data_IF_915657267768
#
_entry.id   IF_915657267768
#
_cell.length_a   1.000
_cell.length_b   1.000
_cell.length_c   1.000
_cell.angle_alpha   90.00
_cell.angle_beta   90.00
_cell.angle_gamma   90.00
#
_symmetry.space_group_name_H-M   'P 1'
#
loop_
_entity.id
_entity.type
_entity.pdbx_description
1 polymer ?
#
# COMPACT_ATOMS: atom_id res chain seq x y z
N UNK A 1 -5.02 10.89 20.06
CA UNK A 1 -3.82 11.65 19.93
C UNK A 1 -2.93 11.53 18.52
N UNK A 2 -2.97 12.54 18.12
CA UNK A 2 -2.38 12.79 16.44
C UNK A 2 -0.81 12.83 16.65
N UNK A 3 -0.26 11.58 16.52
CA UNK A 3 1.24 11.77 16.10
C UNK A 3 1.77 12.61 15.18
N UNK A 4 2.21 13.41 15.65
CA UNK A 4 3.20 14.68 15.09
C UNK A 4 3.91 14.36 13.57
N UNK A 5 3.79 13.58 12.42
CA UNK A 5 3.98 12.54 11.71
C UNK A 5 4.91 14.03 10.87
N UNK A 6 6.14 14.21 10.49
CA UNK A 6 6.78 14.82 9.93
C UNK A 6 6.28 14.56 8.07
N UNK A 7 5.94 15.22 7.74
CA UNK A 7 5.69 15.25 6.27
C UNK A 7 6.67 15.79 5.10
N UNK A 8 8.07 16.43 6.47
CA UNK A 8 9.31 16.98 5.24
C UNK A 8 9.69 15.99 5.08
N UNK A 9 10.19 16.20 3.30
CA UNK A 9 10.78 15.26 2.68
C UNK A 9 11.89 14.16 3.39
N UNK A 10 12.06 12.85 3.19
CA UNK A 10 13.42 12.82 3.96
C UNK A 10 14.86 12.90 3.15
N UNK A 11 15.78 13.48 4.25
CA UNK A 11 16.91 14.14 3.82
C UNK A 11 17.62 12.49 3.38
N UNK A 12 17.89 11.82 4.12
CA UNK A 12 18.06 10.12 3.76
C UNK A 12 16.81 9.26 4.03
N UNK A 13 16.29 8.44 2.81
CA UNK A 13 14.86 7.39 3.00
C UNK A 13 15.35 6.20 3.21
N UNK A 14 14.95 6.10 4.08
CA UNK A 14 14.31 4.52 4.79
C UNK A 14 13.30 4.10 4.87
N UNK A 15 12.36 4.53 4.04
CA UNK A 15 10.47 4.41 4.26
C UNK A 15 10.47 2.87 4.22
N UNK A 16 11.31 2.35 3.54
CA UNK A 16 10.73 0.66 2.73
C UNK A 16 12.05 -0.09 2.99
N UNK A 17 12.12 -1.18 2.81
CA UNK A 17 13.19 -2.44 2.46
C UNK A 17 14.46 -1.47 1.46
N UNK A 18 14.09 -1.42 0.91
CA UNK A 18 15.37 -0.72 -0.42
C UNK A 18 16.23 0.27 0.56
N UNK A 19 15.72 1.41 1.49
CA UNK A 19 16.61 2.25 2.44
C UNK A 19 17.58 2.69 1.45
N UNK A 20 17.11 3.15 0.20
CA UNK A 20 18.02 3.77 -0.43
C UNK A 20 18.57 4.89 -0.33
N UNK A 21 18.29 5.75 0.70
CA UNK A 21 18.98 6.95 1.40
C UNK A 21 19.11 8.01 0.09
N UNK A 22 18.07 8.20 -0.96
CA UNK A 22 17.44 9.39 -1.20
C UNK A 22 17.17 10.47 -1.13
N UNK A 23 17.73 11.62 -1.06
CA UNK A 23 17.59 12.94 -0.14
C UNK A 23 16.74 13.30 -1.22
N UNK A 24 14.95 13.26 -0.62
CA UNK A 24 14.15 13.73 -1.35
C UNK A 24 13.88 14.87 -1.23
N UNK A 25 14.54 15.53 0.20
CA UNK A 25 14.24 16.90 -0.02
C UNK A 25 14.98 18.30 -0.25
N UNK A 26 15.82 17.26 -1.29
CA UNK A 26 17.01 18.00 -2.45
C UNK A 26 16.80 17.39 -3.81
N UNK A 27 15.43 17.29 -3.65
CA UNK A 27 14.77 16.86 -5.16
C UNK A 27 15.03 15.34 -5.79
N UNK A 28 16.13 14.32 -5.01
CA UNK A 28 16.40 13.09 -5.63
C UNK A 28 15.11 12.21 -5.63
N UNK A 29 14.84 11.57 -6.27
CA UNK A 29 14.36 10.28 -6.28
C UNK A 29 14.61 9.19 -5.82
N UNK A 30 14.09 8.23 -5.00
CA UNK A 30 14.50 6.85 -4.45
C UNK A 30 14.26 5.49 -5.85
N UNK A 31 14.76 4.50 -5.47
CA UNK A 31 14.04 3.45 -6.22
C UNK A 31 13.00 3.42 -6.51
N UNK A 32 12.06 3.66 -5.73
CA UNK A 32 10.39 3.86 -6.32
C UNK A 32 9.98 5.10 -6.81
N UNK A 33 11.35 5.93 -7.06
CA UNK A 33 10.57 6.70 -8.32
C UNK A 33 9.94 7.67 -7.39
N UNK A 34 9.86 7.88 -6.12
CA UNK A 34 9.02 9.00 -5.42
C UNK A 34 9.94 10.40 -5.06
N UNK A 35 9.59 11.39 -5.16
CA UNK A 35 10.55 12.49 -5.03
C UNK A 35 9.92 13.08 -3.78
N UNK A 36 9.79 14.59 -3.84
CA UNK A 36 9.38 15.24 -2.57
C UNK A 36 7.81 15.71 -2.68
N UNK A 37 7.05 15.68 -3.29
CA UNK A 37 5.52 16.07 -3.66
C UNK A 37 5.34 14.25 -3.78
N UNK A 38 4.06 14.29 -2.90
CA UNK A 38 3.14 13.40 -3.16
C UNK A 38 1.87 13.19 -4.34
N UNK A 39 2.59 11.88 -5.20
CA UNK A 39 1.86 11.54 -6.68
C UNK A 39 1.26 10.54 -6.52
N UNK A 40 -0.48 10.83 -7.14
CA UNK A 40 -1.50 9.75 -7.55
C UNK A 40 -1.60 10.37 -8.86
N UNK A 41 -1.96 8.39 -9.68
CA UNK A 41 -2.44 8.49 -10.63
C UNK A 41 -3.44 8.90 -11.23
N UNK A 42 -4.45 8.02 -9.98
CA UNK A 42 -5.89 7.67 -10.29
C UNK A 42 -6.27 7.92 -8.79
N UNK A 43 -8.03 7.98 -8.70
CA UNK A 43 -8.65 8.04 -7.64
C UNK A 43 -10.10 7.35 -8.29
N UNK A 44 -11.08 7.03 -8.11
CA UNK A 44 -11.97 5.94 -8.33
C UNK A 44 -12.73 5.13 -7.65
N UNK A 45 -14.12 4.82 -7.42
CA UNK A 45 -14.57 3.29 -7.20
C UNK A 45 -13.96 2.13 -7.66
N UNK A 46 -13.20 1.28 -7.55
CA UNK A 46 -13.27 -0.08 -8.30
C UNK A 46 -13.68 -1.04 -7.53
N UNK A 47 -14.33 -1.77 -8.58
CA UNK A 47 -15.41 -3.13 -8.59
C UNK A 47 -14.31 -4.21 -8.49
N UNK A 48 -13.29 -4.74 -8.87
CA UNK A 48 -13.08 -5.83 -9.13
C UNK A 48 -11.44 -6.06 -8.23
N UNK A 49 -11.76 -5.20 -6.65
CA UNK A 49 -11.04 -6.26 -6.02
C UNK A 49 -11.36 -7.55 -5.06
N UNK A 50 -10.91 -8.10 -4.17
CA UNK A 50 -11.37 -8.91 -3.56
C UNK A 50 -13.10 -8.41 -3.25
N UNK A 51 -13.99 -9.31 -3.50
CA UNK A 51 -15.65 -9.35 -2.94
C UNK A 51 -15.85 -8.97 -2.08
N UNK A 52 -15.02 -9.54 -0.59
CA UNK A 52 -15.12 -8.71 0.65
C UNK A 52 -14.42 -7.21 0.91
N UNK A 53 -13.74 -6.72 -0.47
CA UNK A 53 -13.49 -5.42 -0.06
C UNK A 53 -14.37 -4.03 -1.00
N UNK A 54 -14.41 -5.17 -2.62
CA UNK A 54 -15.34 -4.26 -3.29
C UNK A 54 -16.78 -3.96 -2.89
N UNK A 55 -17.21 -5.24 -2.72
CA UNK A 55 -18.49 -5.60 -2.54
C UNK A 55 -19.74 -5.09 -3.66
N UNK A 56 -20.68 -4.31 -3.63
CA UNK A 56 -21.63 -3.83 -4.70
C UNK A 56 -21.71 -2.48 -5.18
N UNK A 57 -20.74 -1.52 -4.22
CA UNK A 57 -21.00 -0.49 -4.32
C UNK A 57 -19.26 0.03 -4.36
N UNK A 58 -18.18 -0.87 -4.52
CA UNK A 58 -17.16 -0.76 -4.85
C UNK A 58 -16.30 -0.22 -3.72
N UNK A 59 -14.90 -0.22 -3.90
CA UNK A 59 -13.74 0.13 -3.10
C UNK A 59 -13.37 1.71 -3.77
N UNK A 60 -13.27 2.41 -2.52
CA UNK A 60 -12.85 3.71 -2.97
C UNK A 60 -11.03 3.89 -3.15
N UNK A 61 -10.84 3.71 -4.37
CA UNK A 61 -9.18 3.08 -4.73
C UNK A 61 -8.48 4.20 -4.99
N UNK A 62 -7.21 4.71 -4.08
CA UNK A 62 -5.98 5.73 -5.05
C UNK A 62 -4.84 4.84 -5.18
N UNK A 63 -5.01 5.06 -6.49
CA UNK A 63 -3.17 4.26 -6.70
C UNK A 63 -2.45 5.30 -6.69
N UNK A 64 -1.24 5.17 -6.09
CA UNK A 64 -0.11 6.10 -5.53
C UNK A 64 1.26 5.70 -6.58
N UNK A 65 1.42 7.10 -7.04
CA UNK A 65 2.55 6.44 -7.96
C UNK A 65 3.91 5.99 -7.47
N UNK A 66 4.71 5.38 -8.59
CA UNK A 66 5.70 4.54 -7.72
C UNK A 66 5.32 3.70 -7.09
N UNK A 67 6.72 2.65 -6.87
CA UNK A 67 6.76 1.49 -6.16
C UNK A 67 7.97 1.05 -6.03
N UNK A 68 8.21 0.47 -4.68
CA UNK A 68 9.56 -0.57 -4.00
C UNK A 68 10.23 -1.69 -4.86
N UNK A 69 8.23 -2.28 -5.81
CA UNK A 69 9.24 -3.38 -6.42
C UNK A 69 9.19 -3.06 -7.78
N UNK A 70 9.76 -3.79 -8.56
CA UNK A 70 9.54 -3.38 -9.97
C UNK A 70 9.36 -4.64 -11.24
N UNK A 71 8.56 -5.47 -11.12
CA UNK A 71 7.43 -6.35 -11.23
C UNK A 71 7.40 -6.24 -12.67
N UNK A 72 8.01 -7.25 -13.85
CA UNK A 72 8.20 -7.54 -15.03
C UNK A 72 6.61 -7.62 -15.30
N UNK A 73 5.67 -8.56 -14.68
CA UNK A 73 4.32 -8.95 -14.67
C UNK A 73 3.25 -7.47 -14.18
N UNK A 74 3.78 -6.53 -13.91
CA UNK A 74 2.99 -5.38 -12.88
C UNK A 74 1.93 -4.94 -13.99
N UNK A 75 0.51 -5.43 -13.87
CA UNK A 75 -0.48 -4.65 -14.20
C UNK A 75 -0.80 -3.54 -14.52
N UNK A 76 0.04 -2.40 -13.46
CA UNK A 76 -0.27 -1.18 -13.08
C UNK A 76 1.35 -0.76 -13.53
N UNK A 77 1.83 -1.27 -14.48
CA UNK A 77 3.00 -0.41 -14.98
C UNK A 77 3.87 1.01 -15.10
N UNK A 78 2.54 1.29 -15.94
CA UNK A 78 3.11 3.06 -16.60
C UNK A 78 2.80 3.61 -14.98
N UNK A 79 1.89 3.33 -13.52
CA UNK A 79 1.92 4.23 -12.54
C UNK A 79 3.26 3.50 -11.82
N UNK A 80 3.50 2.26 -11.39
CA UNK A 80 4.31 1.87 -10.67
C UNK A 80 5.85 2.05 -11.11
N UNK A 81 5.92 1.71 -12.25
CA UNK A 81 7.28 1.78 -12.82
C UNK A 81 8.06 3.21 -13.82
N UNK A 82 7.42 3.94 -14.21
CA UNK A 82 7.12 4.85 -15.77
C UNK A 82 6.80 5.95 -14.50
N UNK A 83 6.10 5.99 -13.20
CA UNK A 83 5.64 7.21 -12.32
C UNK A 83 4.32 7.76 -12.98
N UNK A 84 3.67 7.75 -13.98
CA UNK A 84 2.14 7.86 -14.16
C UNK A 84 1.77 8.59 -13.18
N UNK A 85 1.57 10.02 -12.78
CA UNK A 85 0.14 10.36 -12.07
C UNK A 85 0.71 12.44 -12.08
N UNK A 86 -0.15 12.38 -11.10
CA UNK A 86 -0.32 14.43 -10.75
C UNK A 86 0.47 14.79 -9.45
N UNK A 87 0.89 15.31 -9.16
CA UNK A 87 1.78 16.03 -8.30
C UNK A 87 -0.21 16.40 -7.12
N UNK A 88 -0.33 15.99 -6.20
CA UNK A 88 -1.13 16.57 -5.72
C UNK A 88 -0.78 17.25 -4.09
N UNK A 89 -1.66 18.05 -3.67
CA UNK A 89 -1.05 18.48 -2.06
C UNK A 89 -1.78 17.21 -0.72
N UNK A 90 -1.60 17.09 0.31
CA UNK A 90 -2.18 16.34 1.32
C UNK A 90 -3.59 16.50 1.57
N UNK A 91 -4.05 18.37 1.72
CA UNK A 91 -5.41 18.70 1.82
C UNK A 91 -6.38 18.01 0.70
N UNK A 92 -5.52 18.22 -1.15
CA UNK A 92 -6.62 17.52 -2.13
C UNK A 92 -6.42 16.33 -2.06
N UNK A 93 -5.90 15.53 -1.52
CA UNK A 93 -5.75 13.87 -1.02
C UNK A 93 -7.08 13.45 0.25
N UNK A 94 -6.52 14.11 1.01
CA UNK A 94 -8.17 14.33 2.18
C UNK A 94 -9.58 14.68 1.36
N UNK A 95 -9.28 15.69 0.67
CA UNK A 95 -10.77 15.92 -0.36
C UNK A 95 -11.18 14.80 -1.39
N UNK A 96 -10.00 14.31 -1.39
CA UNK A 96 -10.20 12.41 -2.28
C UNK A 96 -10.80 11.69 -1.67
N UNK A 97 -10.59 11.47 -0.21
CA UNK A 97 -10.94 10.45 0.49
C UNK A 97 -11.94 10.62 0.51
N UNK A 98 -12.68 11.83 1.41
CA UNK A 98 -14.06 12.31 1.80
C UNK A 98 -14.85 11.95 0.38
N UNK A 99 -14.57 12.91 -1.01
CA UNK A 99 -15.37 12.30 -2.06
C UNK A 99 -15.21 10.98 -2.23
N UNK A 100 -14.35 10.43 -2.52
CA UNK A 100 -15.06 8.56 -2.56
C UNK A 100 -15.87 7.65 -1.07
N UNK A 101 -15.83 8.34 -0.09
CA UNK A 101 -16.89 8.76 0.75
C UNK A 101 -18.38 8.86 0.82
N UNK A 102 -18.76 9.53 -0.06
CA UNK A 102 -19.87 10.74 -0.83
C UNK A 102 -20.49 10.05 -1.86
N UNK A 103 -19.63 9.45 -2.34
CA UNK A 103 -19.69 8.56 -3.43
C UNK A 103 -20.59 7.09 -3.15
N UNK A 104 -20.38 6.32 -2.05
CA UNK A 104 -21.01 5.05 -1.31
C UNK A 104 -19.67 4.17 -1.37
N UNK A 105 -18.22 4.48 -1.29
CA UNK A 105 -17.41 3.58 -1.69
C UNK A 105 -17.62 2.65 -0.27
N UNK A 106 -17.40 1.31 0.07
CA UNK A 106 -17.05 0.55 0.89
C UNK A 106 -16.04 0.90 2.00
N UNK A 107 -14.68 1.06 1.44
CA UNK A 107 -13.48 1.67 2.07
C UNK A 107 -13.04 2.64 1.64
N UNK A 108 -11.61 2.97 1.41
CA UNK A 108 -10.73 3.66 1.36
C UNK A 108 -9.54 2.49 1.05
N UNK A 109 -9.19 2.22 -0.37
CA UNK A 109 -8.22 1.53 -1.02
C UNK A 109 -6.69 1.97 -1.02
N UNK A 110 -5.31 2.23 -0.56
CA UNK A 110 -4.52 3.02 -1.07
C UNK A 110 -3.83 2.08 -1.51
N UNK A 111 -3.70 1.81 -2.79
CA UNK A 111 -2.78 1.53 -3.77
C UNK A 111 -1.18 1.17 -3.51
N UNK A 112 -0.23 0.59 -3.01
CA UNK A 112 1.21 0.66 -3.59
C UNK A 112 1.56 2.29 -2.68
N UNK A 113 1.04 2.33 -1.00
CA UNK A 113 1.10 3.74 -0.26
C UNK A 113 2.47 3.88 0.54
N UNK A 114 3.15 2.73 0.28
CA UNK A 114 4.62 2.63 1.31
C UNK A 114 5.68 3.97 1.55
N UNK A 115 5.88 4.21 -0.05
CA UNK A 115 6.57 5.48 -0.31
C UNK A 115 6.13 6.95 -0.25
N UNK A 116 4.96 6.66 0.39
CA UNK A 116 4.32 8.67 0.52
C UNK A 116 3.79 8.22 1.86
N UNK A 117 4.11 7.35 2.59
CA UNK A 117 3.07 6.78 4.38
C UNK A 117 2.89 8.40 5.23
N UNK A 118 4.20 8.89 5.17
CA UNK A 118 4.18 10.13 5.95
C UNK A 118 2.77 11.64 5.46
N UNK A 119 2.40 11.31 4.01
CA UNK A 119 1.82 12.46 4.18
C UNK A 119 0.42 11.73 3.63
N UNK A 120 0.26 10.59 3.31
CA UNK A 120 -1.04 9.77 3.31
C UNK A 120 -1.58 9.75 5.17
N UNK A 121 -0.67 9.53 5.95
CA UNK A 121 -1.14 9.43 7.00
C UNK A 121 -1.66 10.95 7.64
N UNK A 122 -1.19 12.42 7.15
CA UNK A 122 -1.46 13.45 7.52
C UNK A 122 -2.79 13.55 6.57
N UNK A 123 -3.05 13.41 5.71
CA UNK A 123 -4.41 13.41 4.67
C UNK A 123 -5.69 12.55 5.11
N UNK A 124 -5.09 11.58 5.86
CA UNK A 124 -6.13 10.83 6.72
C UNK A 124 -6.50 11.67 8.46
N UNK A 125 -5.66 12.23 8.78
CA UNK A 125 -5.68 13.03 10.22
C UNK A 125 -7.07 14.01 9.90
N UNK A 126 -6.83 14.51 8.47
CA UNK A 126 -7.37 15.48 7.78
C UNK A 126 -8.87 15.55 7.41
N UNK A 127 -9.02 14.11 7.05
CA UNK A 127 -9.85 13.49 5.88
C UNK A 127 -10.77 13.26 7.50
N UNK A 128 -10.35 12.15 8.82
CA UNK A 128 -10.78 12.03 9.63
C UNK A 128 -11.80 13.25 10.28
N UNK A 129 -10.88 14.03 10.39
CA UNK A 129 -11.86 15.62 11.43
C UNK A 129 -12.18 16.02 10.53
N UNK A 130 -12.59 15.66 8.89
CA UNK A 130 -13.56 16.08 7.82
C UNK A 130 -14.91 15.44 8.18
N UNK A 131 -14.36 14.11 8.50
CA UNK A 131 -15.86 13.37 8.63
C UNK A 131 -15.89 12.06 7.82
N UNK A 132 -14.38 11.27 7.47
CA UNK A 132 -14.25 10.35 7.11
C UNK A 132 -14.40 9.04 8.61
N UNK A 133 -15.03 7.90 7.91
CA UNK A 133 -15.59 6.94 9.09
C UNK A 133 -15.31 5.21 8.37
N UNK A 134 -14.63 5.54 6.65
CA UNK A 134 -14.68 4.23 5.96
C UNK A 134 -13.39 3.71 6.58
N UNK A 135 -13.57 2.26 7.12
CA UNK A 135 -12.32 1.44 7.03
C UNK A 135 -11.34 1.83 5.94
N UNK A 136 -9.48 1.56 6.09
CA UNK A 136 -9.16 2.11 5.56
C UNK A 136 -7.86 0.74 5.28
N UNK A 137 -7.73 0.40 4.00
CA UNK A 137 -6.95 -1.02 3.39
C UNK A 137 -5.83 -0.38 2.70
N UNK A 138 -4.79 -0.94 3.42
CA UNK A 138 -3.32 -1.16 2.71
C UNK A 138 -3.42 -2.00 1.90
N UNK A 139 -3.23 -1.64 0.50
CA UNK A 139 -3.06 -2.45 -0.60
C UNK A 139 -1.29 -2.75 -1.22
N UNK A 140 -0.59 -3.76 -0.69
CA UNK A 140 0.46 -3.68 -0.85
C UNK A 140 1.18 -4.85 -1.78
N UNK A 141 2.24 -4.67 -2.01
CA UNK A 141 2.96 -5.82 -2.68
C UNK A 141 3.71 -6.30 -1.71
N UNK A 142 3.80 -6.39 -0.29
CA UNK A 142 4.49 -7.16 0.86
C UNK A 142 5.55 -6.56 0.81
N UNK A 143 6.36 -6.39 0.43
CA UNK A 143 7.84 -5.67 0.33
C UNK A 143 8.03 -4.49 1.15
N UNK A 144 7.67 -4.44 3.05
CA UNK A 144 7.28 -3.83 3.76
C UNK A 144 8.89 -4.09 4.93
N UNK A 145 9.15 -3.55 5.39
CA UNK A 145 9.74 -3.45 6.97
C UNK A 145 8.49 -3.10 8.33
N UNK A 146 9.28 -4.01 9.13
CA UNK A 146 8.53 -4.37 10.40
C UNK A 146 7.96 -2.70 11.11
N UNK A 147 9.05 -1.98 11.17
CA UNK A 147 9.30 -0.46 11.33
C UNK A 147 7.70 0.04 10.27
N UNK A 148 7.84 -0.30 9.45
CA UNK A 148 7.30 0.52 8.12
C UNK A 148 5.68 -0.10 8.56
N UNK A 149 5.08 -1.12 8.67
CA UNK A 149 3.69 -1.61 9.69
C UNK A 149 3.83 -1.02 10.37
N UNK A 150 4.66 -0.93 11.82
CA UNK A 150 3.98 -0.06 12.92
C UNK A 150 3.85 0.97 12.80
N UNK A 151 4.55 2.21 12.02
CA UNK A 151 4.43 3.35 11.71
C UNK A 151 2.51 4.02 11.41
N UNK A 152 2.06 2.89 10.72
CA UNK A 152 0.52 2.31 10.28
C UNK A 152 -0.38 2.36 11.05
N UNK A 153 0.19 1.87 12.20
CA UNK A 153 -0.81 1.80 13.57
C UNK A 153 -1.99 2.52 14.09
N UNK A 154 -3.21 2.05 13.99
CA UNK A 154 -4.02 3.34 14.43
C UNK A 154 -4.49 4.05 13.01
N UNK A 155 -4.31 3.53 11.57
CA UNK A 155 -4.79 4.30 10.09
C UNK A 155 -5.04 2.98 9.42
N UNK A 156 -4.67 1.83 9.57
CA UNK A 156 -4.98 0.81 8.74
C UNK A 156 -5.72 -0.18 9.58
N UNK A 157 -6.84 -0.14 8.92
CA UNK A 157 -8.18 -1.07 9.30
C UNK A 157 -7.94 -2.85 8.96
N UNK A 158 -7.70 -2.77 7.68
CA UNK A 158 -7.96 -4.21 6.22
C UNK A 158 -6.15 -3.85 5.63
N UNK A 159 -4.99 -4.96 5.66
CA UNK A 159 -3.85 -5.31 5.26
C UNK A 159 -4.33 -6.22 3.32
N UNK A 160 -4.07 -5.39 2.67
CA UNK A 160 -4.50 -6.40 1.58
C UNK A 160 -3.07 -6.80 0.83
N UNK A 161 -2.04 -7.63 1.14
CA UNK A 161 -0.81 -8.17 1.13
C UNK A 161 -0.56 -8.75 0.48
N UNK A 162 0.42 -8.82 -0.50
CA UNK A 162 1.00 -10.04 -1.86
C UNK A 162 2.12 -10.76 -0.70
N UNK A 163 2.04 -11.79 -0.84
CA UNK A 163 3.39 -12.67 -0.68
C UNK A 163 3.96 -13.51 -1.87
N UNK A 164 4.35 -12.83 -2.70
CA UNK A 164 4.71 -13.63 -3.96
C UNK A 164 5.44 -14.29 -4.01
N UNK A 165 6.59 -14.15 -3.24
CA UNK A 165 7.39 -15.56 -3.09
C UNK A 165 8.39 -15.87 -2.29
N UNK A 166 8.63 -17.37 -1.88
CA UNK A 166 9.89 -17.60 -1.20
C UNK A 166 11.31 -17.31 -1.40
N UNK A 167 11.55 -17.91 -2.92
CA UNK A 167 13.00 -17.85 -3.84
C UNK A 167 13.17 -16.23 -3.85
N UNK A 168 14.50 -16.73 -3.60
CA UNK A 168 15.37 -15.47 -3.67
C UNK A 168 16.08 -14.61 -5.26
N UNK A 169 16.24 -15.66 -5.74
CA UNK A 169 16.39 -15.88 -7.19
C UNK A 169 15.67 -15.17 -8.31
N UNK A 170 14.21 -15.88 -7.76
CA UNK A 170 13.01 -15.84 -8.63
C UNK A 170 12.73 -13.72 -8.28
N UNK A 171 12.88 -13.45 -6.92
CA UNK A 171 12.18 -12.23 -6.62
C UNK A 171 13.01 -11.38 -7.00
N UNK A 172 14.47 -12.08 -7.39
CA UNK A 172 15.81 -11.27 -8.08
C UNK A 172 14.86 -10.78 -9.46
N UNK A 173 14.76 -11.88 -9.84
CA UNK A 173 14.71 -11.69 -11.01
C UNK A 173 13.36 -11.05 -12.00
N UNK A 174 12.41 -11.37 -10.91
CA UNK A 174 10.91 -10.82 -11.60
C UNK A 174 10.35 -9.67 -10.91
N UNK A 175 11.22 -9.21 -9.64
CA UNK A 175 10.77 -7.90 -8.65
C UNK A 175 11.85 -7.18 -8.13
N UNK A 176 13.10 -7.22 -8.88
CA UNK A 176 14.08 -7.07 -8.39
C UNK A 176 14.60 -6.63 -6.91
N UNK A 177 14.04 -7.36 -5.99
CA UNK A 177 14.30 -8.02 -4.63
C UNK A 177 14.64 -9.32 -4.33
N UNK A 178 16.25 -9.79 -3.94
CA UNK A 178 16.53 -10.84 -3.92
C UNK A 178 16.40 -10.97 -2.42
N UNK A 179 15.68 -9.98 -1.49
CA UNK A 179 15.40 -10.23 -0.20
C UNK A 179 13.74 -10.06 0.20
N UNK A 180 13.06 -10.38 -0.57
CA UNK A 180 11.32 -10.00 -0.79
C UNK A 180 11.26 -10.91 0.54
N UNK A 181 11.23 -12.47 1.08
CA UNK A 181 10.61 -12.92 1.32
C UNK A 181 11.09 -12.47 2.55
N UNK A 182 12.75 -12.76 3.15
CA UNK A 182 13.18 -12.01 4.23
C UNK A 182 12.36 -10.88 4.72
N UNK A 183 11.72 -9.95 3.72
CA UNK A 183 11.75 -8.60 4.32
C UNK A 183 9.84 -8.94 4.55
N UNK A 184 8.97 -9.39 3.51
CA UNK A 184 7.53 -9.95 3.81
C UNK A 184 7.12 -10.80 4.58
N UNK A 185 7.66 -11.91 4.74
CA UNK A 185 7.46 -12.66 6.49
C UNK A 185 7.12 -11.78 7.35
N UNK A 186 8.26 -11.22 7.75
CA UNK A 186 8.11 -10.53 9.43
C UNK A 186 7.31 -9.00 9.18
N UNK A 187 7.27 -8.80 8.04
CA UNK A 187 6.31 -7.64 7.95
C UNK A 187 4.66 -8.32 7.72
N UNK A 188 4.60 -9.14 7.25
CA UNK A 188 2.92 -9.91 6.92
C UNK A 188 2.49 -10.03 8.60
N UNK A 189 3.56 -10.89 9.51
CA UNK A 189 3.32 -11.01 10.73
C UNK A 189 3.09 -10.14 11.60
N UNK A 190 3.60 -8.75 11.23
CA UNK A 190 2.88 -7.74 11.76
C UNK A 190 1.74 -6.91 11.79
N UNK A 191 1.27 -7.01 10.69
CA UNK A 191 0.35 -6.68 9.73
C UNK A 191 -0.69 -7.77 10.60
N UNK A 192 -0.48 -8.97 10.56
CA UNK A 192 -1.50 -9.97 11.31
C UNK A 192 -1.62 -9.18 12.64
N UNK A 193 -0.81 -9.39 13.87
CA UNK A 193 -0.65 -9.17 14.83
C UNK A 193 -1.16 -7.20 15.37
N UNK A 194 -1.24 -6.97 14.28
CA UNK A 194 -1.73 -5.22 13.99
C UNK A 194 -3.19 -5.45 13.84
N UNK A 195 -3.77 -6.10 12.59
CA UNK A 195 -5.43 -6.09 12.18
C UNK A 195 -5.88 -7.46 13.49
N UNK A 196 -5.28 -7.74 13.82
CA UNK A 196 -5.99 -9.03 14.41
C UNK A 196 -7.20 -9.84 13.81
N UNK A 197 -8.23 -10.66 14.40
CA UNK A 197 -9.16 -11.88 13.53
C UNK A 197 -9.92 -10.73 12.65
N UNK A 198 -9.91 -11.07 11.57
CA UNK A 198 -11.24 -10.55 10.55
C UNK A 198 -12.64 -10.40 11.29
N UNK A 199 -12.81 -9.40 10.73
CA UNK A 199 -14.28 -8.92 11.23
C UNK A 199 -14.95 -8.38 9.72
N UNK A 200 -16.47 -9.28 10.11
CA UNK A 200 -17.02 -8.40 8.54
C UNK A 200 -18.41 -7.80 9.33
N UNK A 201 -19.15 -6.78 8.50
CA UNK A 201 -20.35 -6.22 8.05
C UNK A 201 -21.05 -7.72 7.85
N UNK A 202 -22.53 -7.17 7.91
CA UNK A 202 -23.58 -7.81 8.05
C UNK A 202 -24.25 -8.31 6.24
N UNK A 203 -23.07 -7.00 5.46
CA UNK A 203 -23.30 -7.63 3.66
C UNK A 203 -22.11 -8.30 3.46
N UNK A 204 -21.01 -9.21 4.63
CA UNK A 204 -19.79 -9.94 4.11
C UNK A 204 -18.79 -8.95 3.88
N UNK A 205 -18.91 -7.54 3.84
CA UNK A 205 -17.58 -6.64 3.53
C UNK A 205 -17.13 -6.78 4.99
N UNK A 206 -15.68 -6.54 4.63
CA UNK A 206 -14.34 -6.93 5.17
C UNK A 206 -14.21 -5.19 6.21
N UNK A 207 -14.14 -5.14 7.22
CA UNK A 207 -13.96 -3.70 8.02
C UNK A 207 -12.85 -3.81 8.73
N UNK A 208 -12.01 -5.00 9.13
CA UNK A 208 -10.68 -5.28 9.87
C UNK A 208 -10.49 -6.57 9.57
N UNK A 209 -8.87 -6.80 8.91
CA UNK A 209 -8.20 -8.21 9.10
C UNK A 209 -6.97 -8.19 8.10
N UNK A 210 -6.55 -9.17 7.54
CA UNK A 210 -5.65 -9.37 6.54
C UNK A 210 -6.53 -10.21 5.58
N UNK A 211 -6.04 -9.65 4.63
CA UNK A 211 -6.57 -10.74 2.99
C UNK A 211 -5.07 -10.69 2.80
N UNK A 212 -4.34 -12.57 2.48
CA UNK A 212 -2.62 -12.48 1.70
C UNK A 212 -3.34 -12.99 0.48
N UNK A 213 -2.67 -12.20 -0.02
CA UNK A 213 -2.50 -12.92 -1.87
C UNK A 213 -1.71 -13.27 -2.07
N UNK A 214 -1.60 -14.61 -2.97
CA UNK A 214 -0.48 -15.19 -3.97
C UNK A 214 -1.00 -14.88 -4.90
N UNK A 215 0.07 -14.30 -6.70
CA UNK A 215 0.43 -14.90 -8.20
C UNK A 215 1.01 -16.19 -8.12
N UNK A 216 0.26 -17.41 -8.62
CA UNK A 216 1.10 -18.51 -9.34
C UNK A 216 1.18 -17.67 -10.56
N UNK A 217 2.83 -17.79 -10.48
CA UNK A 217 3.68 -17.73 -12.32
C UNK A 217 3.69 -18.90 -13.44
N UNK A 218 3.54 -19.03 -14.23
CA UNK A 218 4.00 -19.99 -15.07
C UNK A 218 4.97 -20.44 -14.92
N UNK A 219 5.24 -21.69 -14.96
CA UNK A 219 6.74 -22.61 -14.57
C UNK A 219 7.46 -22.37 -13.40
N UNK A 220 6.73 -21.52 -12.48
CA UNK A 220 7.21 -21.50 -10.55
C UNK A 220 6.33 -21.95 -10.08
N UNK A 221 5.18 -23.11 -9.95
CA UNK A 221 4.97 -23.66 -9.08
C UNK A 221 4.98 -24.39 -7.71
N UNK A 222 6.26 -24.62 -7.69
CA UNK A 222 7.41 -25.04 -6.60
C UNK A 222 6.97 -24.04 -5.62
N UNK A 223 7.96 -23.03 -6.11
CA UNK A 223 7.77 -21.60 -5.31
C UNK A 223 6.14 -21.00 -5.05
N UNK A 224 5.21 -21.59 -5.37
CA UNK A 224 3.77 -21.07 -5.49
C UNK A 224 3.66 -22.03 -3.76
N UNK A 225 3.80 -23.46 -4.48
CA UNK A 225 3.64 -24.47 -3.18
C UNK A 225 4.26 -23.92 -1.82
N UNK A 226 5.66 -23.49 -1.88
CA UNK A 226 6.38 -23.29 -0.91
C UNK A 226 5.72 -21.87 0.00
N UNK A 227 5.35 -21.10 -0.75
CA UNK A 227 4.44 -19.79 -0.42
C UNK A 227 3.07 -20.03 0.54
N UNK A 228 2.86 -21.04 0.37
CA UNK A 228 1.51 -21.82 0.97
C UNK A 228 1.32 -22.56 1.98
N UNK A 229 2.97 -23.15 1.99
CA UNK A 229 3.43 -24.01 2.99
C UNK A 229 3.88 -23.00 4.62
#
# INVERSE_FOLDING_TARGET
MSKNISTTPPVSCTLCPRRCGANRAAGQTGFCGAGSTLKAARAALHFWEEPCISGTRGSGTVFFSGCTLKCCFCQNYPISAEGLGKEITIEHLAEIFLGLQEQGAHNINLVTPGQWRPWIIAALDIARAGGLRLPIVCNTGGYETVESVEAWRGYIDIWLADLKYVSSSLSAELSSAPDYFAQARPAIEAMMAQAGHPVFDSEGILQRGVILRHLALPGHIDDSFAVLD
#
